data_IF_472259976111
#
_entry.id   IF_472259976111
#
_cell.length_a   1.000
_cell.length_b   1.000
_cell.length_c   1.000
_cell.angle_alpha   90.00
_cell.angle_beta   90.00
_cell.angle_gamma   90.00
#
_symmetry.space_group_name_H-M   'P 1'
#
loop_
_entity.id
_entity.type
_entity.pdbx_description
1 polymer ?
#
# COMPACT_ATOMS: atom_id res chain seq x y z
N UNK A 1 2.29 12.59 -11.41
CA UNK A 1 3.00 11.50 -11.16
C UNK A 1 1.99 10.37 -12.15
N UNK A 2 3.46 9.79 -12.92
CA UNK A 2 2.48 8.19 -13.62
C UNK A 2 2.14 6.99 -12.53
N UNK A 3 2.00 6.03 -12.81
CA UNK A 3 1.55 5.29 -12.03
C UNK A 3 2.95 3.93 -12.12
N UNK A 4 3.70 4.06 -13.34
CA UNK A 4 4.79 3.20 -13.94
C UNK A 4 6.08 3.90 -12.73
N UNK A 5 5.90 5.31 -12.46
CA UNK A 5 7.15 5.87 -11.96
C UNK A 5 6.62 5.18 -10.56
N UNK A 6 5.99 5.53 -9.88
CA UNK A 6 5.13 4.98 -8.52
C UNK A 6 5.33 3.45 -8.58
N UNK A 7 4.88 2.62 -9.05
CA UNK A 7 5.38 1.45 -9.34
C UNK A 7 7.08 0.85 -8.77
N UNK A 8 7.80 1.81 -9.51
CA UNK A 8 9.27 2.04 -8.32
C UNK A 8 9.25 2.12 -7.45
N UNK A 9 9.10 3.14 -7.09
CA UNK A 9 9.65 3.73 -5.50
C UNK A 9 8.61 2.84 -5.16
N UNK A 10 7.16 2.44 -5.09
CA UNK A 10 6.87 0.96 -4.13
C UNK A 10 7.76 0.08 -3.54
N UNK A 11 8.88 -0.09 -4.67
CA UNK A 11 10.05 -1.04 -4.49
C UNK A 11 11.10 -0.73 -4.11
N UNK A 12 11.25 0.26 -3.63
CA UNK A 12 12.51 1.30 -2.60
C UNK A 12 11.86 1.95 -1.73
N UNK A 13 10.88 0.95 -0.94
CA UNK A 13 10.42 1.68 0.23
C UNK A 13 9.43 2.99 0.32
N UNK A 14 9.24 3.52 -0.35
CA UNK A 14 7.86 4.87 -0.69
C UNK A 14 6.61 4.04 -0.41
N UNK A 15 6.24 5.39 -0.06
CA UNK A 15 4.84 5.29 -0.06
C UNK A 15 3.89 6.76 -0.07
N UNK A 16 2.86 6.75 -0.29
CA UNK A 16 2.24 7.96 -0.40
C UNK A 16 0.68 8.16 0.82
N UNK A 17 0.63 9.51 1.28
CA UNK A 17 -0.53 9.34 2.13
C UNK A 17 -0.72 11.11 1.56
N UNK A 18 -2.39 10.72 0.97
CA UNK A 18 -2.68 11.41 -0.34
C UNK A 18 -2.05 12.30 -1.12
N UNK A 19 -1.43 13.38 -1.39
CA UNK A 19 0.09 13.57 -2.37
C UNK A 19 0.88 13.47 -1.48
N UNK A 20 1.06 13.24 -0.49
CA UNK A 20 2.32 13.55 0.16
C UNK A 20 3.00 12.08 -0.27
N UNK A 21 3.99 12.16 -0.65
CA UNK A 21 5.22 11.32 -0.66
C UNK A 21 6.08 11.04 0.75
N UNK A 22 6.39 9.57 0.87
CA UNK A 22 7.45 9.57 2.28
C UNK A 22 8.04 8.40 1.69
N UNK A 23 9.07 8.25 2.38
CA UNK A 23 10.39 6.86 2.51
C UNK A 23 10.44 6.65 4.18
N UNK A 24 10.16 5.98 5.13
CA UNK A 24 10.31 5.60 6.44
C UNK A 24 11.73 5.21 6.63
N UNK A 25 12.47 5.62 7.24
CA UNK A 25 13.50 5.14 7.91
C UNK A 25 13.32 3.90 8.87
N UNK A 26 13.58 2.65 8.21
CA UNK A 26 12.77 1.74 9.18
C UNK A 26 14.31 0.93 10.31
N UNK A 27 15.57 1.56 10.43
CA UNK A 27 16.21 1.50 11.45
C UNK A 27 16.29 2.61 12.50
N UNK A 28 15.79 3.46 12.32
CA UNK A 28 15.77 4.75 13.41
C UNK A 28 14.15 4.79 13.92
N UNK A 29 13.40 4.29 12.98
CA UNK A 29 11.71 3.95 13.50
C UNK A 29 11.86 2.91 14.91
N UNK A 30 11.22 3.71 15.96
CA UNK A 30 10.91 2.51 17.29
C UNK A 30 9.63 0.73 16.65
N UNK A 31 9.42 1.62 14.90
CA UNK A 31 8.24 -0.16 14.33
C UNK A 31 8.39 -0.02 13.42
N UNK A 32 9.15 -1.26 13.12
CA UNK A 32 10.18 -0.74 11.72
C UNK A 32 8.94 -0.91 10.18
N UNK A 33 9.16 -0.30 9.07
CA UNK A 33 7.74 -0.59 8.73
C UNK A 33 8.57 -1.28 7.00
N UNK A 34 8.17 -2.12 7.18
CA UNK A 34 8.34 -2.99 5.90
C UNK A 34 7.12 -3.12 5.02
N UNK A 35 7.97 -3.14 4.03
CA UNK A 35 7.07 -3.24 2.57
C UNK A 35 6.65 -4.81 2.18
N UNK A 36 5.69 -5.23 2.38
CA UNK A 36 5.10 -6.55 1.90
C UNK A 36 4.16 -6.79 0.57
N UNK A 37 4.45 -7.98 -0.32
CA UNK A 37 3.17 -8.00 -1.59
C UNK A 37 3.30 -9.67 -1.55
N UNK A 38 2.37 -9.93 -2.16
CA UNK A 38 1.54 -11.02 -2.47
C UNK A 38 1.55 -11.39 -4.20
N UNK A 39 2.16 -12.77 -4.39
CA UNK A 39 1.32 -12.95 -5.80
C UNK A 39 0.03 -13.19 -6.06
N UNK A 40 -0.47 -12.39 -6.39
CA UNK A 40 -2.10 -12.75 -6.49
C UNK A 40 -2.11 -13.90 -7.40
N UNK A 41 -1.78 -14.76 -8.11
CA UNK A 41 -1.81 -15.59 -8.68
C UNK A 41 -1.63 -17.25 -7.92
N UNK A 42 -0.48 -17.21 -6.74
CA UNK A 42 -0.15 -18.34 -5.94
C UNK A 42 -1.00 -18.26 -4.36
N UNK A 43 -2.24 -17.10 -4.14
CA UNK A 43 -2.69 -16.95 -3.14
C UNK A 43 -3.98 -18.17 -2.93
N UNK A 44 -3.25 -19.12 -1.62
CA UNK A 44 -4.29 -20.02 -1.16
C UNK A 44 -5.38 -19.32 -0.01
N UNK A 45 -6.45 -18.81 -0.55
CA UNK A 45 -7.36 -18.86 0.84
C UNK A 45 -7.47 -19.73 2.19
N UNK A 46 -6.79 -19.37 3.65
CA UNK A 46 -6.57 -19.74 4.66
C UNK A 46 -8.48 -20.19 4.44
N UNK A 47 -8.47 -21.82 5.76
CA UNK A 47 -10.13 -22.04 5.82
C UNK A 47 -10.95 -21.15 6.54
N UNK A 48 -9.97 -19.87 7.62
CA UNK A 48 -11.23 -18.83 7.73
C UNK A 48 -11.14 -18.03 6.59
N UNK A 49 -10.48 -17.43 5.66
CA UNK A 49 -10.88 -16.76 5.01
C UNK A 49 -12.12 -17.20 4.38
N UNK A 50 -11.91 -18.59 3.45
CA UNK A 50 -13.18 -19.70 3.12
C UNK A 50 -14.31 -19.23 3.82
N UNK A 51 -13.92 -19.21 5.34
CA UNK A 51 -15.51 -19.46 5.89
C UNK A 51 -15.45 -17.79 6.03
N UNK A 52 -15.58 -16.92 5.39
CA UNK A 52 -15.51 -15.50 6.08
C UNK A 52 -16.28 -15.28 4.90
N UNK A 53 -15.73 -15.62 3.65
CA UNK A 53 -16.53 -15.24 2.44
C UNK A 53 -18.03 -16.00 1.83
N UNK A 54 -17.99 -17.41 2.84
CA UNK A 54 -19.18 -18.44 2.38
C UNK A 54 -20.11 -17.83 3.70
N UNK A 55 -19.82 -17.19 4.94
CA UNK A 55 -20.83 -16.61 6.18
C UNK A 55 -21.42 -15.80 4.60
N UNK A 56 -20.91 -14.52 4.19
CA UNK A 56 -21.26 -13.54 3.90
C UNK A 56 -22.21 -13.40 3.04
N UNK A 57 -21.53 -14.67 1.86
CA UNK A 57 -22.57 -14.89 0.48
C UNK A 57 -23.62 -15.78 1.09
N UNK A 58 -23.92 -16.14 2.08
CA UNK A 58 -25.08 -17.14 2.64
C UNK A 58 -25.84 -15.96 3.15
N UNK A 59 -25.57 -14.91 4.05
CA UNK A 59 -25.96 -13.59 4.52
C UNK A 59 -26.53 -12.82 3.58
N UNK A 60 -26.18 -12.66 2.05
CA UNK A 60 -26.33 -11.66 0.91
C UNK A 60 -27.50 -12.39 0.39
N UNK A 61 -27.21 -13.88 -0.06
CA UNK A 61 -28.69 -14.48 -0.45
C UNK A 61 -29.31 -14.79 0.40
N UNK A 62 -29.16 -14.96 1.55
CA UNK A 62 -30.22 -15.35 2.13
C UNK A 62 -31.02 -17.15 2.19
N UNK A 63 -31.38 -17.42 3.07
CA UNK A 63 -32.17 -19.14 3.25
C UNK A 63 -33.32 -19.34 1.60
N UNK A 64 -34.29 -17.92 2.06
CA UNK A 64 -35.73 -18.32 1.29
C UNK A 64 -34.84 -18.45 -0.46
N UNK A 65 -33.69 -17.82 -0.74
CA UNK A 65 -33.66 -17.73 -2.08
C UNK A 65 -32.64 -18.81 -2.58
N UNK A 66 -31.48 -19.17 -1.43
CA UNK A 66 -30.98 -20.19 -2.01
C UNK A 66 -31.80 -21.85 -1.66
N UNK A 67 -32.89 -21.85 -1.23
CA UNK A 67 -33.76 -22.98 -1.52
C UNK A 67 -34.97 -22.55 -2.52
N UNK A 68 -35.30 -22.19 -2.54
CA UNK A 68 -35.79 -21.87 -4.34
C UNK A 68 -35.02 -21.78 -5.57
N UNK A 69 -33.97 -20.93 -5.27
CA UNK A 69 -32.86 -21.38 -6.78
C UNK A 69 -32.33 -23.19 -6.65
N UNK A 70 -32.35 -23.72 -5.37
CA UNK A 70 -32.11 -24.89 -5.73
C UNK A 70 -33.00 -26.11 -6.16
N UNK A 71 -34.30 -25.47 -5.77
CA UNK A 71 -34.93 -26.11 -6.51
C UNK A 71 -35.76 -25.65 -8.09
N UNK A 72 -35.47 -24.72 -8.69
CA UNK A 72 -35.76 -24.07 -9.80
C UNK A 72 -34.60 -24.14 -10.74
N UNK A 73 -33.46 -24.34 -10.03
CA UNK A 73 -32.08 -24.46 -10.72
C UNK A 73 -31.41 -25.57 -10.09
N UNK A 74 -31.56 -26.26 -10.07
CA UNK A 74 -30.78 -27.88 -9.26
C UNK A 74 -29.40 -27.79 -10.24
N UNK A 75 -28.90 -27.67 -9.14
CA UNK A 75 -27.01 -28.34 -9.40
C UNK A 75 -27.01 -29.58 -10.49
N UNK A 76 -26.14 -30.00 -11.13
CA UNK A 76 -25.26 -31.12 -11.39
C UNK A 76 -24.80 -31.63 -10.34
N UNK A 77 -24.82 -33.10 -10.32
CA UNK A 77 -23.66 -33.94 -9.33
C UNK A 77 -22.19 -33.24 -9.42
N UNK A 78 -21.82 -32.78 -10.49
CA UNK A 78 -20.74 -32.43 -10.85
C UNK A 78 -20.39 -31.02 -10.18
N UNK A 79 -21.06 -30.22 -10.48
CA UNK A 79 -21.14 -28.89 -9.91
C UNK A 79 -21.14 -28.98 -8.58
N UNK A 80 -22.19 -29.40 -7.70
CA UNK A 80 -22.00 -29.72 -6.49
C UNK A 80 -20.91 -30.50 -5.79
N UNK A 81 -20.26 -31.38 -6.96
CA UNK A 81 -18.79 -31.83 -6.54
C UNK A 81 -17.79 -31.09 -6.41
N UNK A 82 -17.43 -30.28 -7.78
CA UNK A 82 -16.87 -29.14 -7.94
C UNK A 82 -16.89 -28.05 -6.69
N UNK A 83 -18.17 -27.50 -6.29
CA UNK A 83 -18.28 -26.73 -5.32
C UNK A 83 -17.69 -26.79 -3.86
N UNK A 84 -17.69 -28.21 -3.58
CA UNK A 84 -17.17 -28.51 -2.23
C UNK A 84 -15.70 -29.05 -2.16
N UNK A 85 -15.67 -29.66 -3.21
CA UNK A 85 -13.87 -29.96 -3.44
C UNK A 85 -13.13 -28.94 -3.50
N UNK A 86 -13.31 -27.69 -4.21
CA UNK A 86 -12.73 -27.01 -5.23
C UNK A 86 -13.24 -25.31 -4.59
N UNK A 87 -12.00 -24.84 -4.29
CA UNK A 87 -12.31 -23.40 -3.42
C UNK A 87 -11.70 -22.49 -4.66
N UNK A 88 -12.47 -21.97 -5.66
CA UNK A 88 -12.49 -20.58 -6.83
C UNK A 88 -12.12 -19.56 -6.06
N UNK A 89 -11.11 -18.54 -5.96
CA UNK A 89 -11.62 -17.17 -5.25
C UNK A 89 -12.56 -16.50 -6.00
N UNK A 90 -12.23 -16.23 -7.25
CA UNK A 90 -13.16 -15.36 -8.27
C UNK A 90 -14.14 -15.65 -7.97
N UNK A 91 -14.80 -16.81 -8.49
CA UNK A 91 -15.93 -17.22 -8.28
C UNK A 91 -16.78 -17.28 -6.91
N UNK A 92 -16.05 -17.34 -5.73
CA UNK A 92 -16.60 -17.19 -4.53
C UNK A 92 -16.86 -15.45 -4.46
N UNK A 93 -15.63 -14.81 -4.66
CA UNK A 93 -16.45 -13.23 -4.31
C UNK A 93 -17.13 -12.78 -5.45
N UNK A 94 -17.67 -13.32 -6.22
CA UNK A 94 -18.84 -12.54 -7.35
C UNK A 94 -20.16 -13.13 -6.94
N UNK A 95 -19.74 -14.51 -6.30
CA UNK A 95 -21.18 -15.76 -5.92
C UNK A 95 -22.29 -14.90 -5.36
N UNK A 96 -22.02 -13.95 -4.85
CA UNK A 96 -23.26 -12.99 -3.78
C UNK A 96 -23.79 -11.81 -4.89
N UNK A 97 -23.23 -11.48 -5.62
CA UNK A 97 -23.16 -10.24 -6.11
C UNK A 97 -24.82 -10.18 -7.08
N UNK A 98 -25.02 -9.25 -7.24
CA UNK A 98 -26.79 -9.33 -7.63
C UNK A 98 -26.28 -9.45 -9.48
N UNK A 99 -25.69 -9.23 -10.05
CA UNK A 99 -25.32 -9.54 -11.49
C UNK A 99 -25.11 -10.95 -11.49
N UNK A 100 -24.59 -11.66 -10.71
CA UNK A 100 -24.68 -12.67 -10.79
C UNK A 100 -25.52 -13.84 -10.08
N UNK A 101 -26.59 -13.17 -9.37
CA UNK A 101 -27.48 -13.77 -9.01
C UNK A 101 -28.92 -14.41 -9.82
N UNK A 102 -29.41 -16.04 -9.88
CA UNK A 102 -30.51 -16.20 -10.69
C UNK A 102 -32.03 -15.38 -9.95
N UNK A 103 -32.55 -14.68 -11.25
CA UNK A 103 -34.09 -14.52 -11.17
C UNK A 103 -35.15 -14.84 -12.03
N UNK A 104 -36.18 -15.01 -11.67
CA UNK A 104 -36.26 -14.85 -9.91
C UNK A 104 -35.54 -16.31 -8.95
N UNK A 105 -36.19 -16.28 -7.49
CA UNK A 105 -36.40 -15.59 -7.10
C UNK A 105 -34.93 -14.04 -6.59
N UNK A 106 -35.85 -13.18 -6.02
CA UNK A 106 -34.87 -11.78 -5.34
C UNK A 106 -33.66 -12.72 -4.07
N UNK A 107 -32.84 -12.75 -4.36
CA UNK A 107 -32.40 -12.79 -2.68
C UNK A 107 -32.22 -11.46 -1.60
N UNK A 108 -31.78 -11.90 -0.26
CA UNK A 108 -32.43 -11.33 0.96
C UNK A 108 -31.80 -10.01 0.87
N UNK A 109 -30.53 -9.84 0.20
CA UNK A 109 -29.91 -8.14 -0.05
C UNK A 109 -28.92 -8.31 -1.41
N UNK A 110 -29.37 -7.09 -2.00
CA UNK A 110 -28.77 -6.71 -3.21
C UNK A 110 -27.06 -6.31 -3.08
N UNK A 111 -26.24 -7.03 -3.47
CA UNK A 111 -24.66 -6.81 -3.38
C UNK A 111 -24.27 -6.14 -4.80
N UNK A 112 -23.75 -4.89 -4.49
CA UNK A 112 -23.03 -4.30 -5.99
C UNK A 112 -21.88 -4.06 -5.45
N UNK A 113 -20.47 -4.17 -6.44
CA UNK A 113 -18.86 -4.00 -6.25
C UNK A 113 -18.68 -3.23 -7.53
N UNK A 114 -18.44 -1.93 -7.45
CA UNK A 114 -17.60 -1.07 -8.21
C UNK A 114 -16.63 -0.37 -8.53
N UNK A 115 -16.09 0.08 -9.17
CA UNK A 115 -14.51 0.43 -9.01
C UNK A 115 -14.92 1.86 -10.09
N UNK A 116 -14.44 3.02 -9.17
CA UNK A 116 -15.16 4.44 -9.18
C UNK A 116 -14.21 5.10 -8.95
N UNK A 117 -13.79 5.91 -9.96
CA UNK A 117 -12.66 7.80 -9.16
C UNK A 117 -12.91 7.10 -8.08
N UNK A 118 -11.10 8.02 -7.47
CA UNK A 118 -11.46 8.34 -5.87
C UNK A 118 -11.89 9.66 -5.96
N UNK A 119 -12.63 10.19 -6.74
CA UNK A 119 -13.28 11.57 -6.42
C UNK A 119 -13.67 11.69 -5.09
N UNK A 120 -14.36 12.81 -4.03
CA UNK A 120 -15.07 13.09 -3.07
C UNK A 120 -15.98 12.55 -3.77
N UNK A 121 -17.57 12.35 -2.83
CA UNK A 121 -18.80 12.01 -2.64
C UNK A 121 -19.09 12.45 -1.40
N UNK A 122 -20.29 12.90 -1.18
CA UNK A 122 -21.23 12.58 0.11
C UNK A 122 -20.84 11.57 0.88
N UNK A 123 -21.72 10.17 -0.06
CA UNK A 123 -21.70 9.01 0.27
C UNK A 123 -20.55 8.66 0.37
N UNK A 124 -19.25 8.99 0.30
CA UNK A 124 -18.31 8.27 0.42
C UNK A 124 -17.51 8.96 1.65
N UNK A 125 -18.06 10.03 1.97
CA UNK A 125 -17.58 10.85 2.87
C UNK A 125 -18.54 10.43 4.11
N UNK A 126 -19.45 9.86 4.11
CA UNK A 126 -20.69 9.20 5.42
C UNK A 126 -20.05 7.73 5.92
N UNK A 127 -19.23 7.23 5.02
CA UNK A 127 -18.75 5.97 5.04
C UNK A 127 -17.81 5.96 6.17
N UNK A 128 -16.91 6.91 5.54
CA UNK A 128 -15.20 7.39 6.20
C UNK A 128 -15.83 8.24 7.58
N UNK A 129 -16.68 9.16 7.68
CA UNK A 129 -16.95 9.75 9.19
C UNK A 129 -17.55 8.22 10.29
N UNK A 130 -18.41 7.45 9.93
CA UNK A 130 -18.70 6.63 10.56
C UNK A 130 -17.71 5.71 10.93
N UNK A 131 -16.42 5.35 10.14
CA UNK A 131 -15.47 4.27 10.81
C UNK A 131 -14.84 5.23 11.37
N UNK A 132 -14.16 6.47 11.13
CA UNK A 132 -13.35 7.48 11.88
C UNK A 132 -13.85 7.56 13.61
N UNK A 133 -15.21 7.49 13.76
CA UNK A 133 -16.31 7.59 14.66
C UNK A 133 -16.39 6.37 15.41
N UNK A 134 -16.25 5.03 14.67
CA UNK A 134 -16.73 4.08 15.05
C UNK A 134 -15.19 3.26 15.49
N UNK A 135 -14.24 3.00 14.28
CA UNK A 135 -13.64 2.57 14.57
C UNK A 135 -11.93 3.25 15.59
N UNK A 136 -11.98 4.05 15.08
CA UNK A 136 -10.92 5.13 15.71
C UNK A 136 -11.15 5.83 16.86
N UNK A 137 -12.22 5.81 17.08
CA UNK A 137 -13.10 6.45 18.07
C UNK A 137 -12.52 8.13 18.25
N UNK A 138 -11.94 9.05 16.72
CA UNK A 138 -12.47 10.01 17.03
C UNK A 138 -13.26 11.39 16.76
N UNK A 139 -13.03 12.23 17.69
CA UNK A 139 -14.32 13.47 17.78
C UNK A 139 -14.50 13.90 16.68
N UNK A 140 -15.69 14.43 16.47
CA UNK A 140 -16.47 15.15 15.35
C UNK A 140 -15.96 16.73 15.16
N UNK A 141 -14.95 16.82 15.42
CA UNK A 141 -13.87 18.10 15.04
C UNK A 141 -12.61 17.77 14.31
N UNK A 142 -12.45 16.55 14.48
CA UNK A 142 -11.64 15.86 13.79
C UNK A 142 -11.54 14.97 12.14
N UNK A 143 -13.05 14.71 12.34
CA UNK A 143 -13.75 14.21 11.38
C UNK A 143 -14.05 15.36 10.14
N UNK A 144 -13.53 15.70 9.28
CA UNK A 144 -13.56 16.78 8.38
C UNK A 144 -13.73 16.15 6.83
N UNK A 145 -14.42 16.74 5.81
CA UNK A 145 -14.84 16.36 4.89
C UNK A 145 -13.09 16.73 4.07
N UNK A 146 -12.69 17.79 4.38
CA UNK A 146 -11.22 18.56 3.96
C UNK A 146 -10.33 17.46 4.28
N UNK A 147 -10.71 16.78 5.38
CA UNK A 147 -9.38 15.46 5.76
C UNK A 147 -9.44 14.56 4.73
N UNK A 148 -10.64 14.19 4.38
CA UNK A 148 -11.42 13.03 4.00
C UNK A 148 -10.64 13.25 2.49
N UNK A 149 -11.13 14.73 1.78
CA UNK A 149 -10.69 14.63 0.96
C UNK A 149 -9.38 14.47 -0.05
N UNK A 150 -8.37 15.21 1.47
CA UNK A 150 -6.94 15.27 1.44
C UNK A 150 -6.24 14.37 1.37
N UNK A 151 -6.87 13.26 2.17
CA UNK A 151 -6.23 11.87 2.91
C UNK A 151 -6.23 10.80 1.49
N UNK A 152 -7.80 10.71 1.10
CA UNK A 152 -8.06 9.43 0.53
C UNK A 152 -9.18 9.86 -1.13
N UNK A 153 -9.09 11.06 -1.28
CA UNK A 153 -9.39 11.49 -2.87
C UNK A 153 -8.68 12.08 -3.73
N UNK A 154 -7.44 12.35 -3.03
CA UNK A 154 -6.64 13.06 -3.49
C UNK A 154 -5.16 12.70 -3.79
N UNK A 155 -5.02 12.03 -5.33
CA UNK A 155 -4.09 11.47 -5.41
C UNK A 155 -2.98 12.15 -6.25
N UNK A 156 -1.57 11.84 -6.46
CA UNK A 156 -0.32 12.77 -6.95
C UNK A 156 -0.15 11.65 -8.30
N UNK A 157 -1.27 10.71 -8.46
CA UNK A 157 -1.09 9.49 -9.64
C UNK A 157 -2.14 10.03 -10.60
N UNK A 158 -1.62 10.48 -11.77
CA UNK A 158 -2.45 10.17 -13.52
C UNK A 158 -3.42 9.35 -13.46
N UNK A 159 -4.69 8.87 -13.43
CA UNK A 159 -5.26 8.10 -14.68
C UNK A 159 -4.84 7.90 -16.08
N UNK A 160 -4.52 6.72 -16.17
CA UNK A 160 -3.83 6.47 -17.49
C UNK A 160 -4.10 4.84 -17.74
N UNK A 161 -4.58 4.65 -18.82
CA UNK A 161 -4.94 3.23 -19.48
C UNK A 161 -3.44 2.58 -19.42
N UNK A 162 -3.01 1.22 -19.75
CA UNK A 162 -2.30 0.39 -20.09
C UNK A 162 -2.87 -0.47 -20.86
N UNK A 163 -2.25 -1.08 -21.92
CA UNK A 163 -2.68 -2.21 -23.13
C UNK A 163 -1.53 -3.14 -22.54
N UNK A 164 -1.75 -4.64 -21.95
CA UNK A 164 -0.61 -5.22 -22.60
C UNK A 164 -0.51 -6.11 -23.69
N UNK A 165 0.30 -7.17 -23.78
CA UNK A 165 1.37 -7.96 -24.94
C UNK A 165 -0.58 -8.78 -25.88
N UNK A 166 -0.87 -8.90 -25.09
CA UNK A 166 -2.11 -9.57 -25.91
C UNK A 166 -3.49 -8.59 -25.80
N UNK A 167 -2.92 -7.29 -26.06
CA UNK A 167 -4.16 -6.30 -26.53
C UNK A 167 -5.26 -5.72 -25.35
N UNK A 168 -5.63 -6.49 -23.73
CA UNK A 168 -6.08 -6.40 -22.91
C UNK A 168 -5.21 -5.03 -22.13
N UNK A 169 -6.87 -4.08 -22.41
CA UNK A 169 -6.66 -3.09 -21.43
C UNK A 169 -6.86 -2.95 -20.11
N UNK A 170 -6.13 -2.44 -19.33
CA UNK A 170 -6.05 -2.29 -17.74
C UNK A 170 -6.02 -0.56 -17.39
N UNK A 171 -7.18 -0.45 -16.21
CA UNK A 171 -6.93 0.94 -15.59
C UNK A 171 -5.22 0.95 -14.73
N UNK A 172 -4.84 2.04 -14.55
CA UNK A 172 -3.95 2.57 -13.75
C UNK A 172 -4.52 4.25 -13.19
N UNK A 173 -4.07 4.29 -11.90
CA UNK A 173 -4.06 5.48 -11.18
C UNK A 173 -4.53 5.12 -9.47
N UNK A 174 -5.67 5.81 -9.17
CA UNK A 174 -6.08 5.94 -7.42
C UNK A 174 -7.93 5.56 -8.08
N UNK A 175 -8.38 4.74 -7.48
CA UNK A 175 -9.66 4.34 -7.28
C UNK A 175 -10.37 4.02 -6.05
N UNK A 176 -11.53 4.06 -5.66
CA UNK A 176 -12.29 4.00 -4.90
C UNK A 176 -13.17 2.11 -5.46
N UNK A 177 -12.62 1.24 -4.71
CA UNK A 177 -13.67 0.43 -4.81
C UNK A 177 -14.92 -0.38 -4.09
N UNK A 178 -15.81 0.55 -4.22
CA UNK A 178 -17.27 0.84 -3.90
C UNK A 178 -18.10 -0.56 -4.06
N UNK A 179 -18.51 -1.20 -2.09
CA UNK A 179 -19.24 -1.98 -1.58
C UNK A 179 -20.47 -1.62 -1.58
N UNK A 180 -21.74 -1.54 -1.96
CA UNK A 180 -23.11 -1.22 -1.66
C UNK A 180 -24.01 -2.82 -1.65
N UNK A 181 -24.97 -2.66 -0.10
CA UNK A 181 -25.72 -3.41 0.30
C UNK A 181 -26.73 -2.83 0.19
N UNK A 182 -28.03 -2.96 -0.77
CA UNK A 182 -28.80 -2.41 -0.80
C UNK A 182 -29.41 -1.16 -1.24
N UNK A 183 -28.34 -1.19 -2.23
CA UNK A 183 -28.52 0.44 -2.71
C UNK A 183 -27.86 1.24 -1.69
N UNK A 184 -27.37 1.01 -0.06
CA UNK A 184 -26.48 1.58 0.67
C UNK A 184 -24.69 1.55 0.45
N UNK A 185 -23.70 2.53 0.15
CA UNK A 185 -22.34 2.22 0.25
C UNK A 185 -21.89 1.38 2.10
N UNK A 186 -21.51 0.28 2.13
CA UNK A 186 -21.16 0.37 3.36
C UNK A 186 -19.62 -0.15 3.57
N UNK A 187 -18.65 -0.06 2.06
CA UNK A 187 -17.31 -0.56 2.68
C UNK A 187 -16.57 0.47 1.32
N UNK A 188 -15.41 1.19 1.58
CA UNK A 188 -14.35 1.51 -0.08
C UNK A 188 -12.99 1.12 0.79
N UNK A 189 -12.77 0.10 -0.30
CA UNK A 189 -11.19 -0.01 -0.63
C UNK A 189 -10.61 1.14 -1.85
N UNK A 190 -9.66 1.73 -1.13
CA UNK A 190 -8.78 2.74 -1.45
C UNK A 190 -7.67 2.57 -2.36
N UNK A 191 -7.55 2.48 -3.50
CA UNK A 191 -6.46 1.44 -4.42
C UNK A 191 -5.96 2.18 -5.37
N UNK A 192 -4.89 1.79 -4.97
CA UNK A 192 -3.82 2.01 -6.24
C UNK A 192 -3.68 1.26 -7.41
N UNK A 193 -3.75 0.98 -8.29
CA UNK A 193 -3.93 0.36 -9.85
C UNK A 193 -2.33 0.67 -10.30
N UNK A 194 -1.36 -0.18 -10.45
CA UNK A 194 -0.32 0.23 -11.04
C UNK A 194 0.14 -1.24 -12.09
N UNK A 195 1.03 -0.49 -12.90
CA UNK A 195 1.69 -1.99 -14.16
C UNK A 195 1.80 -3.08 -13.09
N UNK A 196 2.01 -3.30 -12.43
CA UNK A 196 2.31 -4.53 -12.11
C UNK A 196 1.68 -4.68 -10.35
N UNK A 197 0.53 -3.96 -9.56
CA UNK A 197 0.58 -4.28 -8.77
C UNK A 197 -1.25 -3.89 -8.51
N UNK A 198 -1.70 -4.37 -7.72
CA UNK A 198 -2.75 -3.37 -6.91
C UNK A 198 -2.84 -3.36 -5.34
N UNK A 199 -2.42 -1.83 -5.04
CA UNK A 199 -2.01 -1.50 -3.70
C UNK A 199 -3.03 -0.89 -2.95
N UNK A 200 -3.37 -1.79 -2.13
CA UNK A 200 -4.03 -1.02 -0.83
C UNK A 200 -3.72 -0.07 -0.13
N UNK A 201 -4.45 1.44 -0.69
CA UNK A 201 -4.03 2.54 0.75
C UNK A 201 -4.46 2.46 1.76
N UNK A 202 -6.00 2.12 1.37
CA UNK A 202 -6.60 2.48 2.78
C UNK A 202 -7.67 1.20 2.43
N UNK A 203 -9.07 0.80 3.97
CA UNK A 203 -9.77 0.22 3.41
C UNK A 203 -10.78 1.01 5.09
N UNK A 204 -12.22 1.03 4.49
CA UNK A 204 -12.85 1.71 5.34
C UNK A 204 -14.27 0.88 5.44
N UNK A 205 -15.29 1.06 6.25
CA UNK A 205 -16.58 0.36 6.25
C UNK A 205 -17.25 1.17 7.53
N UNK A 206 -18.74 0.72 7.05
CA UNK A 206 -19.33 1.34 7.84
C UNK A 206 -19.72 0.10 9.11
N UNK A 207 -20.16 0.43 10.24
CA UNK A 207 -20.27 -0.64 11.55
C UNK A 207 -21.24 -1.62 10.65
N UNK A 208 -22.54 -1.37 9.81
CA UNK A 208 -23.64 -2.03 9.92
C UNK A 208 -23.08 -3.73 9.27
N UNK A 209 -22.00 -3.42 9.05
CA UNK A 209 -21.61 -4.85 8.02
C UNK A 209 -19.87 -5.33 8.73
N UNK A 210 -19.50 -4.52 10.12
CA UNK A 210 -18.94 -5.13 10.71
C UNK A 210 -18.20 -6.51 11.31
N UNK A 211 -19.33 -7.38 11.47
CA UNK A 211 -20.25 -8.67 12.11
C UNK A 211 -19.31 -9.79 11.14
N UNK A 212 -19.34 -9.15 9.88
CA UNK A 212 -19.17 -10.16 8.33
C UNK A 212 -17.29 -9.67 8.11
N UNK A 213 -16.83 -9.28 9.16
CA UNK A 213 -15.33 -8.99 8.98
C UNK A 213 -14.62 -8.26 7.29
N UNK A 214 -15.24 -7.20 7.53
CA UNK A 214 -15.33 -6.41 5.83
C UNK A 214 -13.96 -6.52 5.89
N UNK A 215 -12.78 -5.99 6.58
CA UNK A 215 -11.21 -6.03 6.52
C UNK A 215 -10.92 -7.56 5.23
N UNK A 216 -11.72 -8.41 5.55
CA UNK A 216 -10.43 -9.57 5.13
C UNK A 216 -11.50 -10.16 3.66
N UNK A 217 -12.76 -9.24 3.74
CA UNK A 217 -12.91 -9.30 2.66
C UNK A 217 -12.98 -8.93 1.72
N UNK A 218 -12.74 -7.44 1.91
CA UNK A 218 -11.76 -6.73 1.37
C UNK A 218 -10.26 -7.14 0.80
N UNK A 219 -9.57 -7.54 1.57
CA UNK A 219 -8.65 -7.97 1.05
C UNK A 219 -8.72 -9.40 0.44
N UNK A 220 -9.68 -10.12 -0.04
CA UNK A 220 -9.72 -11.24 -0.69
C UNK A 220 -10.96 -10.51 -2.35
N UNK A 221 -11.26 -9.63 -1.83
CA UNK A 221 -11.89 -8.77 -3.68
C UNK A 221 -10.79 -8.19 -4.28
N UNK A 222 -9.63 -7.35 -3.39
CA UNK A 222 -8.52 -6.93 -4.25
C UNK A 222 -7.24 -7.70 -4.66
N UNK A 223 -7.21 -8.95 -4.31
CA UNK A 223 -6.50 -10.42 -4.74
C UNK A 223 -7.35 -10.33 -5.95
N UNK A 224 -8.88 -10.71 -5.67
CA UNK A 224 -9.49 -11.52 -7.15
C UNK A 224 -9.16 -9.99 -7.95
N UNK A 225 -9.09 -8.92 -7.80
CA UNK A 225 -9.23 -7.85 -9.08
C UNK A 225 -7.64 -7.96 -9.47
N UNK A 226 -6.87 -8.12 -8.50
CA UNK A 226 -5.75 -8.23 -9.35
C UNK A 226 -5.54 -9.12 -10.03
N UNK A 227 -5.90 -10.42 -9.96
CA UNK A 227 -5.65 -12.10 -11.13
C UNK A 227 -6.84 -11.79 -12.35
N UNK A 228 -8.16 -10.90 -11.77
CA UNK A 228 -9.08 -10.84 -12.99
C UNK A 228 -8.22 -9.82 -14.07
N UNK A 229 -7.70 -8.74 -13.13
CA UNK A 229 -7.03 -7.37 -14.37
C UNK A 229 -5.46 -7.54 -14.75
N UNK A 230 -5.26 -8.55 -13.91
CA UNK A 230 -4.03 -9.26 -14.27
C UNK A 230 -2.76 -8.59 -13.60
N UNK A 231 -3.43 -7.47 -12.70
CA UNK A 231 -1.86 -6.88 -12.08
C UNK A 231 -1.20 -7.79 -12.13
N UNK A 232 -1.29 -8.84 -11.13
CA UNK A 232 0.29 -9.78 -10.98
C UNK A 232 0.46 -9.82 -9.41
N UNK A 233 0.32 -8.66 -8.66
CA UNK A 233 1.00 -8.63 -7.41
C UNK A 233 -0.51 -7.68 -6.41
N UNK A 234 -0.53 -7.97 -5.07
CA UNK A 234 -1.35 -7.27 -3.89
C UNK A 234 -0.15 -6.92 -3.28
N UNK A 235 -0.34 -5.90 -2.99
CA UNK A 235 0.57 -4.99 -1.80
C UNK A 235 -0.59 -4.63 -0.57
N UNK A 236 -0.37 -5.36 0.64
CA UNK A 236 -1.61 -5.22 1.75
C UNK A 236 -0.64 -3.73 2.34
N UNK A 237 -0.29 -2.78 1.45
CA UNK A 237 0.75 -1.39 2.45
C UNK A 237 1.78 -1.67 3.37
N UNK A 238 2.11 -1.10 4.63
CA UNK A 238 2.89 -1.42 5.56
C UNK A 238 2.78 -2.90 6.05
N UNK A 239 3.59 -3.47 6.68
CA UNK A 239 3.61 -4.29 7.58
C UNK A 239 4.50 -4.15 8.85
N UNK A 240 4.25 -3.84 10.40
CA UNK A 240 4.59 -3.49 11.34
C UNK A 240 4.56 -4.99 12.02
N UNK A 241 6.11 -5.53 12.53
CA UNK A 241 5.75 -7.05 13.06
C UNK A 241 5.54 -6.70 14.82
N UNK A 242 5.78 -5.95 15.24
CA UNK A 242 5.14 -5.24 16.45
C UNK A 242 3.92 -4.89 16.62
N UNK A 243 3.64 -4.74 15.75
CA UNK A 243 1.66 -3.87 15.46
C UNK A 243 0.81 -5.33 15.71
N UNK A 244 0.09 -5.53 16.50
CA UNK A 244 -0.79 -6.60 16.78
C UNK A 244 -2.06 -6.39 15.69
N UNK A 245 -2.51 -5.22 15.79
CA UNK A 245 -3.39 -4.57 14.28
C UNK A 245 -2.80 -4.85 12.99
N UNK A 246 -1.63 -5.07 12.24
CA UNK A 246 -1.02 -5.15 11.34
C UNK A 246 -0.41 -6.44 11.25
N UNK A 247 -0.35 -7.66 11.87
CA UNK A 247 -0.35 -8.95 11.94
C UNK A 247 -1.65 -9.72 10.84
N UNK A 248 -2.19 -9.29 10.93
CA UNK A 248 -3.25 -10.30 9.97
C UNK A 248 -2.86 -10.14 8.57
N UNK A 249 -1.93 -9.34 8.40
CA UNK A 249 -1.56 -9.30 7.08
C UNK A 249 -0.79 -10.57 6.47
N UNK A 250 -0.07 -10.86 7.48
CA UNK A 250 1.18 -12.23 7.20
C UNK A 250 -0.03 -13.60 7.10
N UNK A 251 -1.24 -13.58 7.29
CA UNK A 251 -1.68 -15.13 7.03
C UNK A 251 -2.55 -14.66 5.78
N UNK A 252 -2.38 -13.85 4.68
CA UNK A 252 -2.37 -14.11 3.42
C UNK A 252 -1.08 -14.89 2.74
N UNK A 253 -1.13 -15.55 2.07
CA UNK A 253 0.51 -16.01 1.33
C UNK A 253 0.14 -17.11 0.23
N UNK A 254 1.60 -17.69 -0.46
CA UNK A 254 2.66 -17.13 -0.10
C UNK A 254 2.74 -15.45 0.25
N UNK A 255 3.89 -15.03 0.77
CA UNK A 255 4.43 -13.43 1.01
C UNK A 255 5.78 -13.20 0.79
N UNK A 256 6.02 -12.21 0.04
CA UNK A 256 7.31 -11.67 0.39
C UNK A 256 7.63 -10.51 1.13
N UNK A 257 8.64 -9.69 1.63
CA UNK A 257 8.84 -8.80 2.23
C UNK A 257 10.18 -8.47 1.79
N UNK A 258 9.88 -7.32 1.41
CA UNK A 258 11.13 -5.84 0.94
C UNK A 258 12.11 -5.80 1.80
N UNK A 259 13.35 -6.01 1.21
CA UNK A 259 15.19 -5.71 2.39
C UNK A 259 15.31 -4.48 2.36
N UNK A 260 15.18 -3.78 3.48
CA UNK A 260 14.85 -2.29 3.15
C UNK A 260 17.07 -1.93 2.73
N UNK A 261 17.83 -2.69 3.25
CA UNK A 261 18.89 -2.52 2.60
C UNK A 261 19.58 -2.96 1.56
N UNK A 262 18.97 -3.84 0.73
CA UNK A 262 19.70 -4.22 -0.58
C UNK A 262 18.13 -3.86 -1.66
N UNK A 263 17.11 -4.03 -1.10
CA UNK A 263 15.51 -3.57 -1.99
C UNK A 263 15.45 -4.63 -2.77
N UNK A 264 15.88 -6.10 -2.80
CA UNK A 264 15.69 -7.15 -2.52
C UNK A 264 14.01 -7.68 -2.19
N UNK A 265 13.74 -8.39 -2.77
CA UNK A 265 12.50 -9.07 -2.58
C UNK A 265 12.97 -10.37 -1.50
N UNK A 266 12.77 -10.93 -0.41
CA UNK A 266 13.16 -12.25 0.50
C UNK A 266 11.64 -12.95 0.26
N UNK A 267 11.21 -14.13 0.76
CA UNK A 267 10.22 -14.45 1.34
C UNK A 267 10.05 -14.50 2.97
N UNK A 268 8.76 -14.01 2.85
CA UNK A 268 8.04 -13.74 4.53
C UNK A 268 7.83 -15.14 4.73
N UNK A 269 8.84 -16.11 5.08
CA UNK A 269 8.52 -17.28 5.51
C UNK A 269 8.47 -17.35 7.63
N UNK A 270 8.93 -18.60 7.81
CA UNK A 270 9.16 -18.43 9.00
C UNK A 270 10.41 -18.13 9.79
N UNK A 271 11.67 -18.64 8.94
CA UNK A 271 12.75 -18.14 9.15
C UNK A 271 12.63 -16.72 9.05
N UNK A 272 12.27 -15.68 8.16
CA UNK A 272 12.25 -14.28 8.50
C UNK A 272 11.28 -13.67 9.49
N UNK A 273 9.69 -14.68 9.83
CA UNK A 273 9.16 -14.08 11.39
C UNK A 273 10.35 -14.46 12.31
N UNK A 274 10.64 -15.53 12.23
CA UNK A 274 11.53 -15.98 13.56
C UNK A 274 13.04 -15.22 13.70
N UNK A 275 13.27 -14.10 12.74
CA UNK A 275 14.46 -13.37 13.18
C UNK A 275 13.66 -11.56 13.31
N UNK A 276 12.59 -11.71 12.75
CA UNK A 276 11.66 -10.54 13.03
C UNK A 276 11.12 -10.36 14.52
N UNK A 277 10.97 -11.57 15.26
CA UNK A 277 10.60 -11.92 16.47
C UNK A 277 11.60 -11.50 17.45
N UNK A 278 13.41 -11.70 16.99
CA UNK A 278 14.40 -11.14 17.57
C UNK A 278 14.83 -9.95 17.95
N UNK A 279 14.88 -9.50 16.54
CA UNK A 279 15.80 -8.56 16.37
C UNK A 279 14.46 -7.14 16.17
N UNK A 280 14.64 -5.73 16.38
CA UNK A 280 13.63 -4.78 16.20
C UNK A 280 14.08 -4.15 14.81
N UNK A 281 14.68 -4.61 13.88
CA UNK A 281 14.85 -4.25 12.93
C UNK A 281 15.94 -5.53 11.86
N UNK A 282 15.74 -5.75 10.96
CA UNK A 282 15.93 -7.08 10.50
C UNK A 282 16.22 -6.44 8.57
N UNK A 283 17.36 -6.89 8.60
CA UNK A 283 17.49 -7.11 6.65
C UNK A 283 18.54 -8.17 6.02
N UNK A 284 18.30 -9.06 5.31
CA UNK A 284 18.92 -10.35 5.10
C UNK A 284 20.04 -10.13 4.24
N UNK A 285 19.92 -9.07 3.96
CA UNK A 285 21.53 -9.08 3.16
C UNK A 285 22.42 -8.41 3.98
N UNK A 286 22.41 -7.92 5.08
CA UNK A 286 23.10 -7.39 6.43
C UNK A 286 23.32 -8.55 7.42
N UNK A 287 22.08 -9.51 7.06
CA UNK A 287 22.36 -10.62 7.94
C UNK A 287 23.41 -11.47 6.94
N UNK A 288 23.36 -12.04 6.14
CA UNK A 288 24.04 -12.74 4.93
C UNK A 288 25.71 -11.76 5.23
N UNK A 289 25.56 -10.95 5.26
CA UNK A 289 27.22 -9.93 5.28
C UNK A 289 27.72 -9.91 6.74
N UNK A 290 26.88 -10.27 7.83
CA UNK A 290 27.78 -10.92 9.11
C UNK A 290 27.89 -11.97 8.97
N UNK A 291 27.51 -12.79 8.50
CA UNK A 291 27.68 -14.61 8.50
C UNK A 291 28.56 -14.60 7.73
N UNK A 292 29.13 -14.18 6.12
CA UNK A 292 29.93 -14.36 5.80
C UNK A 292 31.05 -13.75 6.43
N UNK A 293 31.09 -12.43 7.52
CA UNK A 293 32.47 -11.86 7.63
C UNK A 293 32.70 -12.62 9.39
N UNK A 294 31.87 -13.29 9.81
CA UNK A 294 31.76 -14.04 11.22
C UNK A 294 32.44 -15.36 10.84
N UNK A 295 33.18 -15.83 10.25
CA UNK A 295 33.93 -16.85 10.52
C UNK A 295 35.57 -16.56 10.99
N UNK A 296 35.57 -15.27 11.63
CA UNK A 296 36.51 -14.99 12.40
C UNK A 296 35.85 -14.11 13.79
N UNK A 297 35.94 -15.38 14.97
CA UNK A 297 35.59 -14.81 16.15
C UNK A 297 35.21 -13.23 16.84
N UNK A 298 34.32 -13.73 17.50
CA UNK A 298 34.13 -13.07 19.17
C UNK A 298 32.82 -11.77 19.32
N UNK A 299 32.16 -11.60 20.62
CA UNK A 299 31.19 -10.62 20.28
C UNK A 299 31.82 -9.29 20.65
N UNK A 300 31.43 -8.01 19.72
CA UNK A 300 31.52 -6.67 20.07
C UNK A 300 30.14 -6.37 20.84
N UNK A 301 30.54 -6.13 21.66
CA UNK A 301 29.83 -4.63 22.33
C UNK A 301 29.63 -3.51 21.47
N UNK A 302 28.53 -3.20 20.91
CA UNK A 302 28.26 -1.57 21.07
C UNK A 302 26.99 -1.67 20.66
N UNK A 303 25.39 -1.69 21.80
CA UNK A 303 24.30 -1.47 21.78
C UNK A 303 24.75 -0.22 22.83
N UNK A 304 24.73 0.88 22.11
CA UNK A 304 24.52 1.94 23.29
C UNK A 304 22.87 2.35 23.58
N UNK A 305 22.51 2.06 24.84
CA UNK A 305 20.97 2.45 25.24
C UNK A 305 20.21 3.66 24.61
N UNK A 306 19.03 3.42 24.45
CA UNK A 306 18.07 4.41 24.27
C UNK A 306 17.09 3.72 24.79
N UNK A 307 16.69 4.73 26.06
CA UNK A 307 15.84 4.65 27.24
C UNK A 307 14.04 4.86 26.69
N UNK A 308 13.68 3.65 27.39
CA UNK A 308 12.16 3.87 26.41
C UNK A 308 11.20 4.77 27.57
N UNK A 309 10.61 5.82 26.90
CA UNK A 309 9.28 6.62 28.72
C UNK A 309 8.58 6.13 27.12
N UNK A 310 7.57 4.98 28.44
CA UNK A 310 5.97 4.45 28.04
C UNK A 310 5.02 5.55 28.20
N UNK A 311 4.26 5.65 27.05
CA UNK A 311 3.05 6.66 27.35
C UNK A 311 2.44 5.95 25.98
N UNK A 312 1.10 5.72 26.36
CA UNK A 312 -0.31 4.46 25.77
C UNK A 312 -1.07 5.29 24.87
N UNK A 313 -1.38 4.63 23.56
CA UNK A 313 -2.15 4.60 22.64
C UNK A 313 -3.18 5.28 22.99
N UNK A 314 -3.56 6.47 21.63
CA UNK A 314 -4.52 6.75 20.88
C UNK A 314 -4.14 7.59 19.68
N UNK A 315 -4.68 6.17 18.81
CA UNK A 315 -4.34 6.99 17.47
C UNK A 315 -5.36 8.26 16.56
N UNK A 316 -4.78 9.24 16.55
CA UNK A 316 -5.26 10.31 15.72
C UNK A 316 -4.06 10.64 14.43
N UNK A 317 -3.85 11.10 13.60
CA UNK A 317 -3.05 11.02 12.49
C UNK A 317 -2.53 12.42 12.88
N UNK A 318 -1.59 13.19 13.55
CA UNK A 318 -1.11 14.22 13.87
C UNK A 318 -0.21 14.14 14.19
N UNK A 319 0.69 13.56 13.72
CA UNK A 319 2.16 13.20 14.33
C UNK A 319 2.93 14.88 14.18
N UNK A 320 2.90 15.93 15.17
CA UNK A 320 3.88 16.56 15.16
C UNK A 320 5.08 15.89 15.42
N UNK A 321 5.97 15.88 13.90
CA UNK A 321 7.29 15.54 14.36
C UNK A 321 7.85 16.65 15.58
N UNK A 322 8.38 15.76 15.91
CA UNK A 322 9.25 16.63 17.23
C UNK A 322 10.42 17.22 16.58
N UNK A 323 11.32 18.22 16.56
CA UNK A 323 12.18 18.79 16.07
C UNK A 323 13.62 18.06 15.89
N UNK A 324 13.98 16.94 15.06
CA UNK A 324 14.74 16.38 14.85
C UNK A 324 15.26 17.13 13.87
N UNK A 325 15.99 18.13 14.01
CA UNK A 325 16.77 18.52 13.62
C UNK A 325 17.77 18.35 11.74
N UNK A 326 17.49 19.47 10.70
CA UNK A 326 18.14 18.94 9.41
C UNK A 326 19.50 18.00 9.29
N UNK A 327 19.12 16.64 9.54
CA UNK A 327 19.87 15.47 9.35
C UNK A 327 20.34 14.97 8.13
N UNK A 328 21.53 15.36 7.60
CA UNK A 328 22.11 14.69 6.13
C UNK A 328 21.58 13.93 6.10
N UNK A 329 20.80 13.38 5.02
CA UNK A 329 20.48 11.94 4.83
C UNK A 329 21.54 11.06 4.47
N UNK A 330 22.52 11.65 3.97
CA UNK A 330 24.33 10.77 3.76
C UNK A 330 24.85 10.37 5.20
N UNK A 331 24.27 11.13 6.41
CA UNK A 331 24.67 10.71 7.80
C UNK A 331 23.62 9.72 8.41
N UNK A 332 22.91 10.04 8.16
CA UNK A 332 21.77 8.94 8.84
C UNK A 332 21.84 7.40 9.30
N UNK A 333 22.70 6.95 8.45
CA UNK A 333 22.49 5.24 7.80
C UNK A 333 21.22 4.70 7.77
N UNK A 334 20.70 5.80 7.15
CA UNK A 334 19.18 4.94 6.50
C UNK A 334 19.52 4.04 5.44
N UNK A 335 18.45 2.55 5.64
CA UNK A 335 18.71 1.57 4.93
C UNK A 335 18.39 2.00 3.19
N UNK A 336 19.44 1.06 2.25
CA UNK A 336 19.16 1.67 1.31
C UNK A 336 19.39 2.70 0.61
N UNK A 337 19.95 4.03 1.42
CA UNK A 337 20.55 5.00 1.09
C UNK A 337 22.20 4.39 -0.20
N UNK A 338 22.68 5.15 -1.08
CA UNK A 338 23.77 5.02 -1.49
C UNK A 338 24.62 5.93 -0.68
N UNK A 339 25.95 5.55 -0.57
CA UNK A 339 27.21 6.09 -0.04
C UNK A 339 27.58 7.47 -0.89
N UNK A 340 27.44 8.54 0.10
CA UNK A 340 27.99 9.80 -0.67
C UNK A 340 29.04 9.73 -1.94
N UNK A 341 29.77 8.71 -1.66
CA UNK A 341 31.22 8.33 -2.38
C UNK A 341 30.59 7.94 -4.27
N UNK A 342 29.44 7.13 -3.90
CA UNK A 342 28.75 7.08 -5.55
C UNK A 342 28.28 8.16 -6.35
N UNK A 343 28.26 9.47 -5.57
CA UNK A 343 27.57 10.79 -6.34
C UNK A 343 27.95 11.20 -6.93
N UNK A 344 29.50 10.84 -7.04
CA UNK A 344 30.38 11.57 -8.53
C UNK A 344 30.19 10.60 -9.43
N UNK A 345 29.30 9.99 -10.04
CA UNK A 345 29.02 9.16 -10.93
C UNK A 345 28.12 9.47 -11.06
N UNK A 346 27.07 10.89 -10.64
CA UNK A 346 25.14 10.64 -10.81
C UNK A 346 25.61 12.05 -12.36
N UNK A 347 25.08 12.03 -13.00
CA UNK A 347 24.66 13.36 -13.41
C UNK A 347 23.48 14.32 -12.87
N UNK A 348 23.80 15.41 -12.26
CA UNK A 348 23.07 15.76 -11.21
C UNK A 348 22.70 16.97 -12.02
N UNK A 349 23.69 17.66 -13.09
CA UNK A 349 23.64 18.60 -14.04
C UNK A 349 22.42 18.96 -15.05
N UNK A 350 21.82 18.00 -15.23
CA UNK A 350 21.09 17.97 -16.28
C UNK A 350 19.46 17.82 -15.60
N UNK A 351 19.53 17.36 -14.47
CA UNK A 351 17.87 17.47 -13.81
C UNK A 351 16.95 18.67 -14.44
N UNK A 352 15.60 18.35 -14.43
CA UNK A 352 14.84 19.21 -14.74
C UNK A 352 14.07 19.60 -13.75
N UNK A 353 14.38 21.19 -14.09
CA UNK A 353 13.84 22.39 -13.22
C UNK A 353 12.45 23.16 -13.31
N UNK A 354 11.41 23.46 -12.85
CA UNK A 354 10.83 24.41 -13.13
C UNK A 354 10.33 25.42 -12.09
N UNK A 355 10.46 26.09 -12.37
CA UNK A 355 10.16 27.96 -12.00
C UNK A 355 9.00 28.73 -12.10
N UNK A 356 8.53 28.35 -13.01
CA UNK A 356 6.77 29.06 -13.51
C UNK A 356 6.44 27.95 -13.79
N UNK A 357 4.74 28.27 -13.61
CA UNK A 357 3.55 27.49 -14.11
C UNK A 357 3.53 27.14 -15.73
N UNK A 358 3.27 28.49 -16.17
CA UNK A 358 4.08 28.48 -17.27
C UNK A 358 4.93 28.08 -18.34
N UNK A 359 6.08 28.38 -17.63
CA UNK A 359 7.69 28.81 -18.17
C UNK A 359 7.93 27.41 -18.83
N UNK A 360 9.52 27.67 -19.40
CA UNK A 360 10.13 26.63 -19.70
C UNK A 360 10.66 25.85 -18.78
N UNK A 361 10.99 24.58 -19.00
CA UNK A 361 12.08 23.60 -18.03
C UNK A 361 13.37 24.33 -17.96
N UNK A 362 13.90 24.47 -17.14
CA UNK A 362 15.43 24.80 -16.94
C UNK A 362 16.20 23.18 -16.72
N UNK A 363 17.26 23.15 -16.91
CA UNK A 363 18.72 22.54 -16.01
C UNK A 363 18.96 23.23 -15.05
N UNK A 364 19.37 22.03 -13.77
CA UNK A 364 19.96 22.49 -12.59
C UNK A 364 21.22 23.68 -13.19
N UNK A 365 21.74 23.11 -14.09
CA UNK A 365 22.98 23.64 -14.34
C UNK A 365 22.78 25.04 -14.79
N UNK A 366 21.47 25.67 -15.08
CA UNK A 366 21.07 26.57 -15.29
C UNK A 366 21.25 27.92 -14.15
N UNK A 367 21.25 27.50 -13.18
CA UNK A 367 21.27 28.26 -11.98
C UNK A 367 22.43 28.74 -11.32
N UNK A 368 22.59 29.97 -10.92
CA UNK A 368 23.75 30.61 -10.74
C UNK A 368 24.72 29.89 -9.77
N UNK A 369 23.84 29.29 -8.49
CA UNK A 369 24.47 28.86 -7.52
C UNK A 369 24.57 27.31 -7.42
N UNK A 370 24.37 26.89 -8.61
CA UNK A 370 24.54 25.72 -8.73
C UNK A 370 26.24 25.18 -8.66
N UNK A 371 27.46 25.56 -9.15
CA UNK A 371 28.43 25.34 -9.45
C UNK A 371 29.04 26.16 -7.48
N UNK A 372 28.34 26.97 -6.85
CA UNK A 372 29.19 27.44 -5.91
C UNK A 372 29.21 26.66 -5.07
N UNK A 373 28.77 25.50 -4.50
CA UNK A 373 28.73 24.45 -3.53
C UNK A 373 28.51 23.22 -4.11
N UNK A 374 29.37 21.92 -3.41
CA UNK A 374 29.63 20.61 -4.07
C UNK A 374 28.38 19.83 -3.17
N UNK A 375 28.33 18.33 -3.60
CA UNK A 375 27.43 17.70 -3.02
C UNK A 375 27.84 17.02 -1.13
N UNK A 376 28.89 17.66 -1.17
CA UNK A 376 29.36 17.64 0.47
C UNK A 376 29.34 18.70 1.45
N UNK A 377 28.35 20.26 0.79
CA UNK A 377 28.49 21.07 1.19
C UNK A 377 26.83 21.12 1.73
N UNK A 378 26.82 20.51 2.86
CA UNK A 378 24.99 20.64 3.02
C UNK A 378 25.44 21.74 4.38
N UNK A 379 23.99 22.55 4.38
CA UNK A 379 23.12 22.46 3.65
C UNK A 379 23.62 23.47 2.33
N UNK A 380 22.70 22.90 1.10
CA UNK A 380 23.23 23.17 -0.25
C UNK A 380 22.20 23.03 -1.14
N UNK A 381 21.92 24.03 -2.34
CA UNK A 381 20.96 23.08 -3.38
C UNK A 381 21.32 22.17 -4.28
N UNK A 382 23.21 21.66 -4.26
CA UNK A 382 23.39 20.44 -4.86
C UNK A 382 23.43 19.32 -4.04
N UNK A 383 23.65 19.45 -2.79
CA UNK A 383 23.90 18.51 -2.30
C UNK A 383 22.28 17.99 -1.67
N UNK A 384 21.56 19.45 -1.85
CA UNK A 384 20.08 18.73 -1.46
C UNK A 384 19.14 17.61 -2.61
N UNK A 385 19.93 18.00 -3.77
CA UNK A 385 19.51 17.56 -4.99
C UNK A 385 20.16 15.94 -5.24
N UNK A 386 21.20 15.68 -4.50
CA UNK A 386 21.85 14.36 -4.42
C UNK A 386 21.67 13.79 -3.15
N UNK A 387 20.78 14.23 -2.46
CA UNK A 387 19.71 13.92 -1.47
C UNK A 387 18.70 13.16 -1.94
N UNK A 388 18.03 14.04 -2.74
CA UNK A 388 16.83 13.64 -3.07
C UNK A 388 17.08 12.34 -3.98
N UNK A 389 17.74 12.53 -5.01
CA UNK A 389 18.29 11.03 -5.79
C UNK A 389 18.96 9.82 -5.07
N UNK A 390 19.85 10.21 -3.80
CA UNK A 390 19.82 8.75 -3.28
C UNK A 390 18.84 8.48 -2.55
N UNK A 391 18.11 9.07 -2.26
CA UNK A 391 16.59 8.47 -1.83
C UNK A 391 15.58 8.00 -3.07
N UNK A 392 15.49 8.72 -4.33
CA UNK A 392 14.45 8.01 -4.88
C UNK A 392 15.30 7.28 -6.04
N UNK A 393 16.42 7.11 -5.87
CA UNK A 393 17.41 5.93 -7.03
C UNK A 393 18.10 7.10 -7.95
N UNK A 394 19.13 6.44 -8.26
CA UNK A 394 20.08 7.65 -9.36
C UNK A 394 19.68 6.77 -10.49
N UNK A 395 19.06 5.77 -10.69
CA UNK A 395 18.56 5.49 -12.28
C UNK A 395 16.84 6.17 -12.56
N UNK A 396 16.77 7.10 -11.46
CA UNK A 396 15.23 7.76 -12.16
C UNK A 396 15.96 9.24 -12.02
N UNK A 397 17.08 9.37 -12.32
CA UNK A 397 17.42 10.97 -12.45
C UNK A 397 16.35 11.63 -13.64
N UNK A 398 17.00 11.11 -14.67
CA UNK A 398 16.25 12.01 -16.32
C UNK A 398 14.80 11.58 -16.14
N UNK A 399 13.80 11.13 -14.84
CA UNK A 399 12.72 10.85 -14.97
C UNK A 399 12.13 11.70 -13.70
N UNK A 400 12.51 12.80 -12.89
CA UNK A 400 11.87 14.13 -12.02
C UNK A 400 12.74 15.24 -12.74
N UNK A 401 11.56 15.42 -12.14
CA UNK A 401 11.46 17.54 -12.45
C UNK A 401 11.44 18.21 -10.81
N UNK A 402 12.32 19.19 -10.56
CA UNK A 402 12.37 19.86 -9.31
C UNK A 402 11.26 20.66 -9.90
N UNK A 403 10.18 21.00 -8.80
CA UNK A 403 8.74 22.04 -9.08
C UNK A 403 9.33 22.84 -7.95
N UNK A 404 9.68 23.84 -8.40
CA UNK A 404 9.43 25.38 -7.30
C UNK A 404 8.46 26.49 -7.78
N UNK A 405 7.61 26.03 -8.61
CA UNK A 405 6.41 26.86 -8.36
C UNK A 405 5.53 27.58 -7.51
N UNK A 406 5.14 28.56 -7.02
CA UNK A 406 4.14 28.28 -5.77
C UNK A 406 3.09 27.74 -5.86
N UNK A 407 3.08 27.01 -4.80
CA UNK A 407 1.72 25.89 -4.73
C UNK A 407 0.52 27.14 -4.95
N UNK A 408 -0.22 28.04 -5.35
CA UNK A 408 -1.50 28.49 -5.62
C UNK A 408 -1.76 28.03 -3.88
N UNK A 409 -2.00 29.50 -2.99
CA UNK A 409 -2.98 29.72 -2.04
C UNK A 409 -4.09 29.48 -1.62
#
# INVERSE_FOLDING_TARGET
MSPGFYQTLLGRCWRRSGTLMYRPDQRRSCCPHYTIRLDSSQFKPSRDQRQTINRFNRYVMGETYTKEVARLHPKSRDQAKKRDNHFDLIERVHEAEDAQLLKPPEAAHKLVVTLEPDDFTEEKYEVYENYQRVVHKEGPSKITAGGFKRFLCSSPLRRETMVDSNGKERRLGSYHQCYRLDGKLVAIGVLDLLPECVSSVYFLYHESIHKWAPGKLGALYEIALSIEEGYGWWYPGFYIHSCPKMRYKIDYSPQFILDPNSLAWDPLDRKMLDLLDKKPFVSLSLEKQRESNGNGDGPSSTDEDVEMSNKSDAESEDSKSGDDEDDWLFKTNMPGIPPLSSVADWDLDNIALKIKPDGPLYKTSNLVIWDKRGVEDYPGLKAGVAELVAAIGPDLIDRICLDFTPRGG
#
